data_IF_217716702772
#
_entry.id   IF_217716702772
#
_cell.length_a   1.000
_cell.length_b   1.000
_cell.length_c   1.000
_cell.angle_alpha   90.00
_cell.angle_beta   90.00
_cell.angle_gamma   90.00
#
_symmetry.space_group_name_H-M   'P 1'
#
loop_
_entity.id
_entity.type
_entity.pdbx_description
1 polymer ?
#
# COMPACT_ATOMS: atom_id res chain seq x y z
N UNK A 1 31.73 -4.87 -18.94
CA UNK A 1 32.42 -3.93 -18.83
C UNK A 1 32.09 -3.36 -17.36
N UNK A 2 33.63 -2.92 -17.13
CA UNK A 2 34.15 -2.45 -15.59
C UNK A 2 33.31 -0.83 -15.49
N UNK A 3 32.34 -1.12 -14.36
CA UNK A 3 31.76 0.01 -13.83
C UNK A 3 33.29 0.87 -13.20
N UNK A 4 32.93 1.52 -13.64
CA UNK A 4 34.34 2.75 -13.40
C UNK A 4 34.05 3.77 -12.46
N UNK A 5 34.24 3.53 -11.04
CA UNK A 5 33.92 3.76 -10.06
C UNK A 5 33.02 4.42 -9.65
N UNK A 6 31.80 4.76 -10.94
CA UNK A 6 30.53 5.47 -10.61
C UNK A 6 29.71 4.92 -9.63
N UNK A 7 28.37 5.59 -8.82
CA UNK A 7 27.40 4.94 -8.12
C UNK A 7 26.29 4.36 -9.65
N UNK A 8 25.70 3.28 -8.46
CA UNK A 8 24.47 2.78 -9.58
C UNK A 8 23.18 3.79 -9.41
N UNK A 9 22.92 3.97 -11.16
CA UNK A 9 21.58 4.60 -11.12
C UNK A 9 20.37 3.66 -11.83
N UNK A 10 19.87 3.83 -10.83
CA UNK A 10 18.36 3.04 -10.42
C UNK A 10 17.15 4.22 -10.70
N UNK A 11 16.20 3.48 -11.71
CA UNK A 11 14.99 4.35 -11.79
C UNK A 11 13.93 3.73 -11.11
N UNK A 12 13.18 3.55 -10.55
CA UNK A 12 12.05 3.29 -9.72
C UNK A 12 10.45 4.05 -10.02
N UNK A 13 9.86 3.34 -10.95
CA UNK A 13 8.82 3.79 -11.53
C UNK A 13 8.05 2.48 -10.19
N UNK A 14 6.64 3.41 -10.17
CA UNK A 14 5.12 3.33 -9.76
C UNK A 14 4.07 4.32 -9.07
N UNK A 15 2.98 4.20 -8.00
CA UNK A 15 1.80 5.26 -8.08
C UNK A 15 2.99 6.27 -6.96
N UNK A 16 4.23 6.74 -6.79
CA UNK A 16 4.40 7.20 -6.14
C UNK A 16 4.04 8.69 -6.28
N UNK A 17 4.72 9.61 -5.45
CA UNK A 17 3.92 11.08 -5.25
C UNK A 17 2.36 11.17 -5.26
N UNK A 18 1.66 10.43 -5.65
CA UNK A 18 0.10 10.68 -5.61
C UNK A 18 -0.53 10.99 -3.75
N UNK A 19 0.40 10.96 -3.13
CA UNK A 19 -0.27 11.33 -1.33
C UNK A 19 -0.93 10.40 -0.41
N UNK A 20 -0.81 8.56 -1.55
CA UNK A 20 -1.50 7.69 -1.12
C UNK A 20 0.28 7.05 0.10
N UNK A 21 -0.18 7.00 1.49
CA UNK A 21 0.68 6.70 2.77
C UNK A 21 1.31 5.13 2.34
N UNK A 22 0.53 4.48 1.42
CA UNK A 22 0.74 3.18 1.12
C UNK A 22 1.87 2.69 0.11
N UNK A 23 1.47 3.25 -0.91
CA UNK A 23 2.23 3.66 -1.70
C UNK A 23 3.92 4.19 -1.80
N UNK A 24 3.76 5.61 -0.44
CA UNK A 24 4.86 5.51 -0.08
C UNK A 24 5.65 5.10 1.04
N UNK A 25 5.01 4.38 1.38
CA UNK A 25 5.76 2.76 2.58
C UNK A 25 5.86 2.55 1.90
N UNK A 26 5.76 1.45 0.61
CA UNK A 26 6.61 0.81 -0.30
C UNK A 26 7.70 1.25 -1.03
N UNK A 27 7.57 2.32 -1.04
CA UNK A 27 9.02 3.20 -1.81
C UNK A 27 9.80 3.68 -0.76
N UNK A 28 9.40 3.56 0.40
CA UNK A 28 10.53 3.83 1.96
C UNK A 28 11.10 2.55 2.03
N UNK A 29 10.14 1.17 2.09
CA UNK A 29 10.47 0.01 1.85
C UNK A 29 11.76 -0.46 0.93
N UNK A 30 11.72 0.05 -0.48
CA UNK A 30 12.70 0.41 -1.34
C UNK A 30 13.98 0.86 -1.09
N UNK A 31 13.97 2.09 -0.78
CA UNK A 31 14.85 2.98 -0.61
C UNK A 31 15.43 2.56 1.02
N UNK A 32 14.82 2.25 1.88
CA UNK A 32 16.00 1.51 3.01
C UNK A 32 16.79 0.76 2.84
N UNK A 33 16.27 -0.31 1.56
CA UNK A 33 17.29 -1.80 1.26
C UNK A 33 18.05 -1.18 0.50
N UNK A 34 18.01 -0.43 -0.71
CA UNK A 34 18.95 0.28 -1.53
C UNK A 34 20.30 1.20 -0.47
N UNK A 35 20.32 1.68 0.46
CA UNK A 35 20.69 2.72 0.99
C UNK A 35 21.84 1.87 1.76
N UNK A 36 20.98 0.19 2.27
CA UNK A 36 21.68 0.20 3.31
C UNK A 36 22.81 -0.95 2.86
N UNK A 37 22.37 -1.68 1.26
CA UNK A 37 23.13 -2.09 0.50
C UNK A 37 24.29 -1.73 -0.60
N UNK A 38 23.97 -0.49 -1.17
CA UNK A 38 24.46 0.33 -2.45
C UNK A 38 24.72 1.68 -2.19
N UNK A 39 25.69 1.92 -3.06
CA UNK A 39 25.70 3.31 -2.82
C UNK A 39 25.03 3.62 -4.44
N UNK A 40 23.81 4.00 -4.30
CA UNK A 40 22.73 3.70 -5.62
C UNK A 40 22.92 5.31 -5.67
N UNK A 41 22.64 5.93 -7.16
CA UNK A 41 21.80 7.36 -7.25
C UNK A 41 20.31 6.68 -7.78
N UNK A 42 19.36 7.26 -6.91
CA UNK A 42 17.77 6.73 -7.20
C UNK A 42 17.10 7.91 -8.11
N UNK A 43 16.52 7.78 -9.10
CA UNK A 43 15.67 8.73 -10.02
C UNK A 43 13.96 7.69 -9.08
N UNK A 44 13.00 8.48 -8.94
CA UNK A 44 11.88 8.17 -8.84
C UNK A 44 10.81 8.80 -9.93
N UNK A 45 10.27 7.88 -10.56
CA UNK A 45 9.29 8.49 -11.44
C UNK A 45 8.20 8.80 -10.71
N UNK A 46 7.77 9.90 -10.51
CA UNK A 46 6.64 10.26 -9.55
C UNK A 46 5.67 11.19 -10.10
N UNK A 47 4.20 11.11 -9.54
CA UNK A 47 3.03 12.11 -9.93
C UNK A 47 3.54 13.61 -9.48
N UNK A 48 4.40 13.84 -8.44
CA UNK A 48 4.72 15.12 -7.70
C UNK A 48 6.09 14.99 -7.29
N UNK A 49 7.08 15.24 -7.71
CA UNK A 49 8.20 15.31 -7.60
C UNK A 49 8.55 16.27 -6.37
N UNK A 50 8.03 17.35 -6.05
CA UNK A 50 8.51 18.06 -5.60
C UNK A 50 8.29 17.56 -3.56
N UNK A 51 6.97 16.59 -3.57
CA UNK A 51 6.51 15.86 -2.82
C UNK A 51 7.42 14.71 -2.27
N UNK A 52 7.57 14.33 -3.27
CA UNK A 52 9.02 13.25 -3.44
C UNK A 52 9.79 13.64 -3.02
N UNK A 53 10.39 14.52 -3.03
CA UNK A 53 11.78 15.76 -2.67
C UNK A 53 12.00 15.53 -1.67
N UNK A 54 10.77 16.10 -0.87
CA UNK A 54 10.31 16.55 0.78
C UNK A 54 10.62 15.12 1.50
N UNK A 55 9.95 14.14 0.81
CA UNK A 55 9.26 12.71 2.02
C UNK A 55 10.61 12.01 1.77
N UNK A 56 10.85 11.98 0.73
CA UNK A 56 12.47 10.66 0.55
C UNK A 56 13.82 11.23 0.29
N UNK A 57 14.55 10.73 0.49
CA UNK A 57 15.81 11.43 0.55
C UNK A 57 16.32 10.67 -0.92
N UNK A 58 15.70 11.05 -1.76
CA UNK A 58 16.16 10.84 -3.51
C UNK A 58 16.86 11.55 -4.18
N UNK A 59 17.84 11.20 -5.25
CA UNK A 59 18.83 12.29 -6.01
C UNK A 59 18.20 12.85 -6.96
N UNK A 60 16.99 12.25 -7.45
CA UNK A 60 16.56 12.97 -8.40
C UNK A 60 14.55 12.37 -8.12
N UNK A 61 13.78 13.47 -8.79
CA UNK A 61 12.01 12.71 -8.82
C UNK A 61 11.86 13.39 -10.18
N UNK A 62 11.36 12.62 -10.89
CA UNK A 62 10.55 13.18 -12.19
C UNK A 62 9.31 12.94 -12.37
N UNK A 63 8.33 13.81 -13.02
CA UNK A 63 7.01 13.03 -13.70
C UNK A 63 6.87 13.32 -14.99
N UNK A 64 7.18 11.61 -15.16
CA UNK A 64 7.23 11.23 -16.42
C UNK A 64 5.59 11.07 -17.03
N UNK A 65 4.63 11.66 -16.48
CA UNK A 65 3.40 10.68 -16.81
C UNK A 65 2.95 11.94 -18.09
N UNK A 66 2.91 13.09 -17.97
CA UNK A 66 2.98 14.12 -18.95
C UNK A 66 3.69 14.15 -20.28
N UNK A 67 4.94 13.45 -20.00
CA UNK A 67 6.38 13.35 -20.86
C UNK A 67 5.52 12.42 -22.02
N UNK A 68 6.23 12.39 -23.24
CA UNK A 68 6.00 11.50 -24.11
C UNK A 68 7.23 10.24 -23.92
N UNK A 69 6.85 9.53 -25.01
CA UNK A 69 8.11 8.30 -24.83
C UNK A 69 9.65 8.62 -25.18
N UNK A 70 9.82 9.49 -26.36
CA UNK A 70 10.77 10.26 -27.16
C UNK A 70 11.69 11.17 -25.93
N UNK A 71 10.73 11.57 -24.83
CA UNK A 71 11.21 12.22 -23.89
C UNK A 71 11.92 11.74 -22.65
N UNK A 72 11.14 10.61 -22.36
CA UNK A 72 11.60 9.64 -21.10
C UNK A 72 12.63 9.01 -21.39
N UNK A 73 13.09 8.61 -22.92
CA UNK A 73 13.87 7.09 -23.37
C UNK A 73 15.47 7.73 -22.85
N UNK A 74 15.40 8.95 -23.12
CA UNK A 74 17.15 9.29 -22.38
C UNK A 74 17.28 8.37 -21.25
N UNK A 75 16.08 9.96 -19.98
CA UNK A 75 16.13 8.84 -18.75
C UNK A 75 16.46 7.67 -18.20
N UNK A 76 15.44 6.32 -19.19
CA UNK A 76 15.31 5.09 -18.98
C UNK A 76 16.79 4.73 -19.25
N UNK A 77 17.64 5.06 -20.63
CA UNK A 77 18.84 4.62 -20.86
C UNK A 77 19.94 5.17 -19.91
N UNK A 78 19.89 6.21 -19.55
CA UNK A 78 21.30 5.78 -18.52
C UNK A 78 21.25 5.16 -17.51
N UNK A 79 20.18 4.40 -16.94
CA UNK A 79 20.02 3.52 -15.78
C UNK A 79 20.66 1.79 -15.89
N UNK A 80 21.13 1.74 -15.15
CA UNK A 80 22.28 0.56 -14.56
C UNK A 80 20.72 -0.16 -14.50
N UNK A 81 19.61 0.10 -13.57
CA UNK A 81 18.20 -1.17 -13.35
C UNK A 81 16.95 -0.27 -13.43
N UNK A 82 15.66 -0.79 -13.94
CA UNK A 82 14.69 -0.40 -13.70
C UNK A 82 13.94 -0.75 -12.84
N UNK A 83 13.12 -0.75 -11.70
CA UNK A 83 12.18 -1.31 -10.83
C UNK A 83 10.92 -0.66 -10.73
N UNK A 84 10.21 -1.62 -11.64
CA UNK A 84 8.77 -1.42 -11.33
C UNK A 84 8.47 -1.71 -9.65
N UNK A 85 7.99 -0.25 -9.13
CA UNK A 85 7.65 -0.81 -8.13
C UNK A 85 6.71 -1.24 -7.08
N UNK A 86 6.39 -1.87 -6.38
CA UNK A 86 5.33 -2.61 -5.70
C UNK A 86 3.98 -1.59 -5.56
N UNK A 87 2.99 -2.23 -5.26
CA UNK A 87 1.68 -2.03 -4.98
C UNK A 87 0.76 -2.72 -6.12
N UNK A 88 -0.58 -2.24 -5.94
CA UNK A 88 -1.44 -2.79 -7.16
C UNK A 88 -1.68 -2.11 -8.44
N UNK A 89 -0.65 -2.08 -9.32
CA UNK A 89 -0.52 -0.97 -10.35
C UNK A 89 -0.36 -1.68 -11.70
N UNK A 90 -0.55 -3.04 -11.94
CA UNK A 90 -0.69 -3.96 -12.92
C UNK A 90 -2.91 -4.14 -12.83
N UNK A 91 -3.19 -3.04 -13.62
CA UNK A 91 -5.00 -3.38 -13.72
C UNK A 91 -5.10 -2.62 -15.09
N UNK A 92 -6.51 -3.22 -15.46
CA UNK A 92 -7.07 -2.53 -16.03
C UNK A 92 -7.34 -1.14 -16.61
N UNK A 93 -6.67 -0.36 -17.38
CA UNK A 93 -6.59 1.02 -17.58
C UNK A 93 -5.81 1.94 -16.96
N UNK A 94 -4.85 1.01 -16.01
CA UNK A 94 -2.76 1.48 -16.08
C UNK A 94 -1.95 1.17 -16.10
N UNK A 95 -2.21 -0.48 -16.80
CA UNK A 95 -1.03 -1.04 -17.46
C UNK A 95 -0.42 -0.83 -18.53
N UNK A 96 -1.07 0.04 -19.46
CA UNK A 96 -0.05 0.68 -20.76
C UNK A 96 0.69 1.69 -20.18
N UNK A 97 0.47 2.56 -18.39
CA UNK A 97 0.84 3.88 -18.47
C UNK A 97 2.09 3.04 -17.35
N UNK A 98 2.15 2.06 -16.58
CA UNK A 98 3.40 0.99 -16.84
C UNK A 98 4.60 0.57 -17.45
N UNK A 99 3.85 -0.13 -18.18
CA UNK A 99 4.43 -0.36 -18.97
C UNK A 99 5.10 0.26 -19.86
N UNK A 100 5.47 0.87 -19.97
CA UNK A 100 5.40 2.34 -21.27
C UNK A 100 7.02 1.86 -20.61
N UNK A 101 7.68 2.43 -19.46
CA UNK A 101 8.50 2.30 -18.79
C UNK A 101 9.55 1.09 -18.85
N UNK A 102 8.86 0.19 -18.80
CA UNK A 102 9.08 -1.42 -19.05
C UNK A 102 10.08 -1.58 -20.09
N UNK A 103 8.59 -1.60 -21.34
CA UNK A 103 9.01 -1.80 -22.48
C UNK A 103 10.35 -0.75 -23.14
N UNK A 104 10.89 0.18 -22.93
CA UNK A 104 11.75 1.43 -23.00
C UNK A 104 12.67 0.80 -22.45
N UNK A 105 13.15 0.68 -21.12
CA UNK A 105 14.18 -0.52 -20.70
C UNK A 105 14.51 -1.44 -21.10
N UNK A 106 14.15 -2.50 -21.92
CA UNK A 106 13.87 -3.67 -22.87
C UNK A 106 14.82 -3.39 -24.05
N UNK A 107 14.04 -2.15 -24.52
CA UNK A 107 14.51 -1.75 -25.63
C UNK A 107 16.12 -0.72 -25.68
N UNK A 108 16.52 -0.55 -24.58
CA UNK A 108 17.40 -0.36 -23.97
C UNK A 108 18.51 -0.84 -23.80
N UNK A 109 17.85 -2.47 -23.48
CA UNK A 109 18.63 -3.39 -22.89
C UNK A 109 19.11 -2.90 -21.07
N UNK A 110 18.31 -1.99 -20.74
CA UNK A 110 18.14 -2.08 -18.69
C UNK A 110 17.64 -2.85 -18.44
N UNK A 111 18.19 -3.75 -17.28
CA UNK A 111 17.52 -4.82 -16.98
C UNK A 111 16.57 -4.30 -15.83
N UNK A 112 15.01 -5.28 -15.91
CA UNK A 112 14.06 -4.83 -14.94
C UNK A 112 14.18 -5.95 -13.82
N UNK A 113 13.84 -4.82 -12.56
CA UNK A 113 13.24 -5.87 -11.81
C UNK A 113 11.35 -5.13 -11.44
N UNK A 114 10.71 -6.22 -11.14
CA UNK A 114 9.70 -6.03 -10.89
C UNK A 114 9.26 -6.57 -9.47
N UNK A 115 9.26 -5.51 -8.65
CA UNK A 115 9.16 -5.41 -7.21
C UNK A 115 8.54 -5.72 -6.82
N UNK A 116 7.71 -6.73 -5.96
CA UNK A 116 6.36 -7.15 -5.08
C UNK A 116 4.89 -6.37 -5.37
N UNK A 117 4.89 -6.56 -6.53
CA UNK A 117 2.88 -6.01 -7.35
C UNK A 117 2.47 -7.28 -6.78
N UNK A 118 1.65 -6.61 -6.75
CA UNK A 118 0.07 -6.66 -7.01
C UNK A 118 -0.76 -6.64 -8.55
N UNK A 119 -1.44 -7.60 -8.94
CA UNK A 119 -2.05 -7.84 -10.24
C UNK A 119 -2.85 -7.81 -10.29
N UNK A 120 -4.04 -6.99 -11.01
CA UNK A 120 -5.76 -7.13 -10.98
C UNK A 120 -6.43 -6.25 -10.50
N UNK A 121 -7.72 -6.07 -10.88
CA UNK A 121 -8.10 -7.14 -11.98
C UNK A 121 -7.60 -6.64 -13.57
N UNK A 122 -7.53 -7.73 -14.62
CA UNK A 122 -7.35 -8.17 -15.74
C UNK A 122 -7.76 -8.66 -16.46
N UNK A 123 -9.36 -8.03 -16.97
CA UNK A 123 -10.55 -8.49 -17.52
C UNK A 123 -10.23 -8.45 -18.96
N UNK A 124 -9.33 -7.15 -19.46
CA UNK A 124 -9.33 -6.75 -20.98
C UNK A 124 -8.47 -7.59 -21.69
N UNK A 125 -9.08 -8.46 -22.82
CA UNK A 125 -7.61 -8.73 -23.12
C UNK A 125 -6.66 -8.37 -23.86
N UNK A 126 -6.58 -6.69 -24.15
CA UNK A 126 -5.39 -6.01 -24.28
C UNK A 126 -4.44 -5.63 -23.02
N UNK A 127 -5.07 -5.46 -22.17
CA UNK A 127 -4.34 -5.51 -20.84
C UNK A 127 -3.55 -6.56 -20.67
N UNK A 128 -4.48 -7.80 -20.42
CA UNK A 128 -3.55 -9.03 -20.67
C UNK A 128 -2.46 -9.71 -21.28
N UNK A 129 -2.67 -9.36 -22.44
CA UNK A 129 -1.38 -9.58 -23.60
C UNK A 129 -0.82 -8.47 -23.76
N UNK A 130 -0.74 -7.40 -23.24
CA UNK A 130 0.10 -6.17 -22.56
C UNK A 130 1.24 -6.53 -21.52
N UNK A 131 0.86 -6.79 -20.49
CA UNK A 131 1.27 -7.43 -19.48
C UNK A 131 2.57 -8.98 -19.55
N UNK A 132 1.58 -9.39 -20.62
CA UNK A 132 2.41 -11.19 -20.51
C UNK A 132 3.85 -10.70 -21.52
N UNK A 133 3.12 -9.88 -22.63
CA UNK A 133 4.03 -9.70 -23.30
C UNK A 133 5.57 -8.89 -22.68
N UNK A 134 4.93 -7.53 -22.33
CA UNK A 134 5.96 -7.01 -21.69
C UNK A 134 6.77 -7.45 -20.48
N UNK A 135 6.40 -8.31 -19.63
CA UNK A 135 7.08 -9.44 -18.99
C UNK A 135 7.81 -10.03 -19.00
N UNK A 136 7.36 -10.89 -20.74
CA UNK A 136 8.34 -11.83 -21.12
C UNK A 136 9.26 -11.90 -22.23
N UNK A 137 9.24 -10.27 -22.24
CA UNK A 137 10.41 -9.74 -23.23
C UNK A 137 11.98 -10.22 -23.11
N UNK A 138 12.44 -9.91 -21.90
CA UNK A 138 13.64 -9.86 -21.85
C UNK A 138 14.23 -10.62 -20.78
N UNK A 139 15.27 -11.53 -20.90
CA UNK A 139 15.30 -12.52 -20.07
C UNK A 139 16.33 -11.86 -18.70
N UNK A 140 16.47 -11.42 -18.90
CA UNK A 140 16.83 -10.03 -17.68
C UNK A 140 15.83 -9.53 -16.50
N UNK A 141 14.84 -10.01 -17.10
CA UNK A 141 13.52 -9.69 -16.07
C UNK A 141 13.10 -10.29 -14.66
N UNK A 142 13.43 -9.63 -13.44
CA UNK A 142 12.86 -10.70 -12.13
C UNK A 142 11.43 -10.28 -11.71
N UNK A 143 11.08 -11.02 -11.31
CA UNK A 143 9.43 -10.88 -10.73
C UNK A 143 9.29 -11.37 -9.51
N UNK A 144 9.15 -10.55 -8.76
CA UNK A 144 8.35 -10.35 -7.31
C UNK A 144 7.32 -10.16 -6.90
N UNK A 145 6.33 -10.72 -6.63
CA UNK A 145 4.70 -10.76 -6.37
C UNK A 145 4.49 -10.44 -4.73
N UNK A 146 3.58 -9.88 -4.18
CA UNK A 146 3.12 -9.34 -2.71
C UNK A 146 2.68 -10.60 -2.50
N UNK A 147 1.19 -11.07 -3.17
CA UNK A 147 0.17 -12.21 -2.80
C UNK A 147 0.00 -13.24 -3.57
N UNK A 148 -0.78 -13.93 -2.82
CA UNK A 148 -1.15 -15.37 -4.06
C UNK A 148 -1.65 -14.80 -5.47
N UNK A 149 -2.74 -13.75 -5.17
CA UNK A 149 -3.91 -13.41 -6.66
C UNK A 149 -3.18 -13.00 -7.38
N UNK A 150 -2.16 -11.96 -7.21
CA UNK A 150 -1.26 -11.89 -8.55
C UNK A 150 -0.55 -12.56 -8.66
N UNK A 151 0.21 -13.59 -8.15
CA UNK A 151 1.01 -14.38 -8.50
C UNK A 151 0.04 -15.11 -9.68
N UNK A 152 -0.84 -16.18 -9.25
CA UNK A 152 -1.60 -16.50 -10.13
C UNK A 152 -2.57 -15.72 -11.27
N UNK A 153 -2.56 -14.65 -11.29
CA UNK A 153 -3.03 -13.70 -12.34
C UNK A 153 -2.42 -13.54 -13.17
N UNK A 154 -1.13 -13.54 -12.99
CA UNK A 154 0.24 -13.40 -14.12
C UNK A 154 0.61 -14.92 -14.68
N UNK A 155 0.30 -16.15 -13.76
CA UNK A 155 0.42 -17.36 -14.48
C UNK A 155 -0.68 -17.19 -15.30
N UNK A 156 -1.99 -17.16 -15.03
CA UNK A 156 -3.23 -17.15 -15.98
C UNK A 156 -2.92 -16.15 -17.16
N UNK A 157 -2.01 -15.07 -16.82
CA UNK A 157 -2.12 -14.40 -18.72
C UNK A 157 -1.19 -14.74 -19.10
N UNK A 158 -0.51 -15.62 -18.70
CA UNK A 158 0.90 -16.12 -19.81
C UNK A 158 2.31 -15.81 -19.63
N UNK A 159 2.71 -15.21 -18.21
CA UNK A 159 3.80 -14.70 -17.90
C UNK A 159 4.59 -16.27 -17.45
N UNK A 160 5.69 -16.42 -18.22
CA UNK A 160 6.56 -18.00 -18.27
C UNK A 160 7.80 -18.21 -17.46
N UNK A 161 8.33 -16.60 -16.87
CA UNK A 161 9.13 -16.33 -15.78
C UNK A 161 9.04 -16.95 -15.07
N UNK A 162 9.87 -17.12 -14.19
CA UNK A 162 9.64 -17.62 -12.35
C UNK A 162 9.07 -16.50 -11.80
N UNK A 163 8.20 -16.36 -10.80
CA UNK A 163 7.43 -15.29 -10.44
C UNK A 163 7.61 -16.02 -8.73
N UNK A 164 8.73 -14.81 -8.13
CA UNK A 164 8.72 -15.07 -7.09
C UNK A 164 7.59 -14.80 -6.06
N UNK A 165 7.14 -15.32 -5.26
CA UNK A 165 6.22 -14.88 -4.25
C UNK A 165 6.86 -14.47 -3.07
N UNK A 166 6.77 -13.14 -2.35
CA UNK A 166 7.35 -12.56 -1.63
C UNK A 166 5.96 -11.64 -0.54
N UNK A 167 6.54 -10.98 0.26
CA UNK A 167 4.98 -9.98 0.69
C UNK A 167 5.30 -8.17 0.53
N UNK A 168 4.27 -7.84 0.70
CA UNK A 168 4.68 -6.28 0.56
C UNK A 168 5.25 -5.11 1.72
N UNK A 169 6.24 -4.83 0.96
CA UNK A 169 7.46 -3.96 1.27
C UNK A 169 7.27 -3.38 2.67
N UNK A 170 6.18 -2.71 2.68
CA UNK A 170 5.53 -2.26 3.92
C UNK A 170 5.27 -2.87 5.64
N UNK A 171 5.67 -4.55 5.60
CA UNK A 171 5.80 -4.97 6.32
C UNK A 171 7.68 -4.58 6.44
N UNK A 172 8.33 -3.98 6.26
CA UNK A 172 9.91 -4.24 6.79
C UNK A 172 9.65 -2.49 7.19
N UNK A 173 8.69 -1.80 7.23
CA UNK A 173 8.63 -0.36 8.02
C UNK A 173 8.66 -0.47 9.72
N UNK A 174 9.68 0.34 9.91
CA UNK A 174 9.70 1.07 11.48
C UNK A 174 9.16 1.84 11.39
N UNK A 175 8.07 2.03 13.10
CA UNK A 175 8.14 3.42 13.32
C UNK A 175 8.82 4.55 13.75
N UNK A 176 8.38 5.71 13.35
CA UNK A 176 8.22 6.50 13.56
C UNK A 176 7.79 7.69 14.62
N UNK A 177 8.25 7.83 15.45
CA UNK A 177 7.61 8.92 16.57
C UNK A 177 6.89 9.79 16.25
N UNK A 178 5.43 9.96 16.34
CA UNK A 178 4.73 11.25 16.32
C UNK A 178 4.11 12.07 17.71
N UNK A 179 4.53 13.26 17.73
CA UNK A 179 4.37 13.72 18.84
C UNK A 179 3.15 14.09 18.96
N UNK A 180 2.95 13.69 20.73
CA UNK A 180 1.15 14.08 21.49
C UNK A 180 0.87 15.36 20.84
N UNK A 181 1.61 16.43 20.87
CA UNK A 181 1.25 17.85 20.81
C UNK A 181 0.90 17.79 19.79
N UNK A 182 1.37 16.42 18.37
CA UNK A 182 0.89 17.04 16.64
C UNK A 182 -0.64 16.45 16.98
N UNK A 183 -1.02 15.60 17.24
CA UNK A 183 -1.80 14.90 17.63
C UNK A 183 -3.10 15.54 18.71
N UNK A 184 -2.64 16.37 19.43
CA UNK A 184 -3.34 17.17 20.68
C UNK A 184 -4.14 18.55 19.92
N UNK A 185 -3.33 18.80 18.79
CA UNK A 185 -3.13 20.31 18.07
C UNK A 185 -4.39 19.90 16.82
N UNK A 186 -4.93 18.84 16.38
CA UNK A 186 -5.71 18.23 15.73
C UNK A 186 -7.01 17.82 16.16
N UNK A 187 -7.14 17.84 17.55
CA UNK A 187 -8.40 17.26 18.12
C UNK A 187 -7.92 16.28 19.10
N UNK A 188 -7.24 15.31 18.56
CA UNK A 188 -6.91 13.90 19.14
C UNK A 188 -6.89 14.00 20.52
N UNK A 189 -7.57 12.57 21.34
CA UNK A 189 -7.35 12.60 22.91
C UNK A 189 -6.66 11.20 23.20
N UNK A 190 -5.61 10.91 23.53
CA UNK A 190 -5.55 9.20 23.86
C UNK A 190 -5.52 9.02 25.27
N UNK A 191 -6.22 9.66 26.15
CA UNK A 191 -6.24 9.35 27.17
C UNK A 191 -7.91 8.61 27.55
N UNK A 192 -8.46 8.18 26.95
CA UNK A 192 -9.19 7.08 26.97
C UNK A 192 -9.01 5.65 25.61
N UNK A 193 -9.61 4.73 25.46
CA UNK A 193 -9.73 4.08 24.42
C UNK A 193 -10.04 4.39 23.47
N UNK A 194 -9.06 4.03 22.07
CA UNK A 194 -9.42 5.30 20.97
C UNK A 194 -8.95 4.28 20.02
N UNK A 195 -10.30 4.08 18.92
CA UNK A 195 -10.23 3.25 17.83
C UNK A 195 -9.92 4.12 16.47
N UNK A 196 -9.37 3.77 16.14
CA UNK A 196 -8.66 3.88 14.19
C UNK A 196 -9.70 3.83 13.58
N UNK A 197 -10.11 4.32 12.27
CA UNK A 197 -11.40 4.05 11.37
C UNK A 197 -10.27 5.01 9.81
N UNK A 198 -10.76 3.97 8.74
CA UNK A 198 -9.89 4.58 7.60
C UNK A 198 -11.38 3.94 6.48
N UNK A 199 -11.47 4.73 5.86
CA UNK A 199 -12.53 5.15 5.18
C UNK A 199 -12.08 5.32 3.83
N UNK A 200 -12.74 4.79 2.44
CA UNK A 200 -12.31 5.59 1.03
C UNK A 200 -13.72 5.73 0.01
N UNK A 201 -13.78 5.96 -0.56
CA UNK A 201 -14.36 6.01 -1.98
C UNK A 201 -15.52 5.00 -1.74
N UNK A 202 -17.15 5.28 -1.73
CA UNK A 202 -17.62 3.74 -1.85
C UNK A 202 -17.72 2.92 -3.20
N UNK A 203 -17.37 3.58 -4.14
CA UNK A 203 -17.54 3.13 -5.30
C UNK A 203 -16.74 2.01 -6.07
N UNK A 204 -15.84 1.59 -5.47
CA UNK A 204 -14.84 0.59 -6.01
C UNK A 204 -14.88 -0.13 -4.93
N UNK A 205 -15.21 0.33 -3.25
CA UNK A 205 -15.09 -0.72 -2.19
C UNK A 205 -16.79 -1.23 -1.90
N UNK A 206 -17.67 -0.63 -2.79
CA UNK A 206 -19.37 -1.62 -2.62
C UNK A 206 -19.81 -0.65 -4.39
N UNK A 207 -19.67 -1.32 -5.20
CA UNK A 207 -19.98 -0.80 -6.17
C UNK A 207 -21.77 -0.66 -6.60
N UNK A 208 -22.61 -2.10 -5.20
CA UNK A 208 -23.83 -2.46 -5.29
C UNK A 208 -24.25 -1.81 -4.16
N UNK A 209 -23.89 -0.60 -3.19
CA UNK A 209 -24.05 0.14 -2.10
C UNK A 209 -24.35 1.78 -2.80
N UNK A 210 -25.11 2.22 -2.61
CA UNK A 210 -25.82 3.46 -2.24
C UNK A 210 -24.86 4.13 -1.59
N UNK A 211 -23.90 5.32 -2.11
CA UNK A 211 -22.92 6.47 -1.58
C UNK A 211 -23.50 6.54 0.08
N UNK A 212 -24.80 7.06 0.16
CA UNK A 212 -25.16 7.13 1.45
C UNK A 212 -25.48 6.05 2.73
N UNK A 213 -26.00 5.29 1.75
CA UNK A 213 -26.20 4.00 2.35
C UNK A 213 -24.85 3.60 3.36
N UNK A 214 -23.68 3.91 2.51
CA UNK A 214 -22.22 3.10 2.72
C UNK A 214 -22.31 4.05 4.07
N UNK A 215 -22.04 5.32 3.43
CA UNK A 215 -21.54 6.16 4.72
C UNK A 215 -22.80 6.16 5.77
N UNK A 216 -24.19 5.88 6.23
CA UNK A 216 -24.65 5.33 6.89
C UNK A 216 -24.52 4.18 7.81
N UNK A 217 -23.69 2.92 6.89
CA UNK A 217 -23.13 1.91 7.58
C UNK A 217 -22.03 2.05 8.29
N UNK A 218 -21.01 3.11 7.71
CA UNK A 218 -19.96 3.36 8.81
C UNK A 218 -20.27 4.46 9.88
N UNK A 219 -20.96 4.92 9.21
CA UNK A 219 -21.47 6.01 10.61
C UNK A 219 -21.80 5.80 12.28
N UNK A 220 -23.07 4.73 11.11
CA UNK A 220 -23.59 3.43 12.83
C UNK A 220 -22.20 2.16 13.44
N UNK A 221 -21.77 2.17 12.55
CA UNK A 221 -20.26 1.90 13.31
C UNK A 221 -19.25 1.85 14.22
N UNK A 222 -19.22 3.63 13.87
CA UNK A 222 -18.10 4.43 14.43
C UNK A 222 -19.00 5.14 15.88
N UNK A 223 -20.46 5.10 15.68
CA UNK A 223 -21.13 5.63 17.27
C UNK A 223 -21.53 4.11 17.98
N UNK A 224 -21.77 3.62 17.39
CA UNK A 224 -21.73 1.80 18.45
C UNK A 224 -20.25 1.81 19.19
N UNK A 225 -19.22 1.91 18.76
CA UNK A 225 -17.78 2.12 18.75
C UNK A 225 -17.93 3.21 20.27
N UNK A 226 -18.36 4.34 19.96
CA UNK A 226 -18.48 5.25 20.89
C UNK A 226 -19.51 4.87 22.30
N UNK A 227 -20.39 4.44 21.87
CA UNK A 227 -21.43 4.34 22.63
C UNK A 227 -21.13 2.77 23.40
N UNK A 228 -20.55 1.52 22.82
CA UNK A 228 -20.44 0.81 23.66
C UNK A 228 -19.15 0.65 24.36
N UNK A 229 -17.53 1.21 23.11
CA UNK A 229 -16.51 1.18 24.34
C UNK A 229 -16.08 2.47 24.68
N UNK A 230 -17.04 3.28 24.87
CA UNK A 230 -16.72 5.00 25.01
C UNK A 230 -15.29 4.98 24.89
N UNK A 231 -15.50 4.76 23.44
CA UNK A 231 -13.74 5.19 22.66
C UNK A 231 -14.28 6.52 21.94
N UNK A 232 -12.51 6.99 21.76
CA UNK A 232 -12.75 8.32 20.72
C UNK A 232 -12.41 7.68 19.36
N UNK A 233 -13.07 8.13 18.65
CA UNK A 233 -13.08 7.69 16.81
C UNK A 233 -11.91 8.88 16.56
N UNK A 234 -10.99 7.89 15.57
CA UNK A 234 -9.89 8.72 14.88
C UNK A 234 -9.49 8.42 13.90
N UNK A 235 -10.13 9.18 13.25
CA UNK A 235 -10.32 8.72 10.88
C UNK A 235 -9.12 8.64 10.44
N UNK A 236 -8.33 7.75 10.09
CA UNK A 236 -7.14 8.29 9.58
C UNK A 236 -6.98 7.86 8.08
N UNK A 237 -7.29 9.26 6.95
CA UNK A 237 -7.29 9.16 5.71
C UNK A 237 -5.65 8.79 5.39
N UNK A 238 -5.41 7.41 4.18
CA UNK A 238 -4.53 6.79 3.99
C UNK A 238 -3.71 7.80 2.50
N UNK A 239 -4.81 8.44 2.12
CA UNK A 239 -4.94 8.97 0.88
C UNK A 239 -5.39 10.11 0.80
N UNK A 240 -5.05 11.28 0.13
CA UNK A 240 -5.72 12.56 0.08
C UNK A 240 -7.44 12.97 0.06
N UNK A 241 -7.76 12.02 -0.76
CA UNK A 241 -9.30 12.03 -1.27
C UNK A 241 -10.21 11.15 -0.14
N UNK A 242 -9.68 10.92 1.13
CA UNK A 242 -10.34 9.71 2.17
C UNK A 242 -10.80 10.84 3.08
N UNK A 243 -10.55 11.49 3.33
CA UNK A 243 -10.56 13.20 3.97
C UNK A 243 -11.99 13.53 3.92
N UNK A 244 -12.15 13.88 2.51
CA UNK A 244 -13.80 14.39 2.62
C UNK A 244 -14.70 12.94 2.69
N UNK A 245 -14.06 11.52 2.39
CA UNK A 245 -14.92 10.20 2.96
C UNK A 245 -15.07 10.57 4.47
N UNK A 246 -14.52 10.71 5.28
CA UNK A 246 -14.62 10.92 6.11
C UNK A 246 -15.24 11.49 6.95
N UNK A 247 -15.26 13.24 6.22
CA UNK A 247 -16.28 13.81 6.89
C UNK A 247 -17.62 13.52 6.51
N UNK A 248 -18.02 12.98 5.36
CA UNK A 248 -19.35 12.42 4.85
C UNK A 248 -19.92 11.59 6.26
N UNK A 249 -18.73 10.65 6.49
CA UNK A 249 -18.96 9.17 7.26
C UNK A 249 -19.48 10.39 8.55
N UNK A 250 -18.66 11.27 9.38
CA UNK A 250 -19.00 12.00 10.67
C UNK A 250 -20.09 12.97 10.10
N UNK A 251 -20.30 13.18 9.39
CA UNK A 251 -21.87 14.19 8.80
C UNK A 251 -23.02 13.52 9.50
N UNK A 252 -22.99 11.95 9.14
CA UNK A 252 -24.20 11.25 9.75
C UNK A 252 -24.09 10.42 11.16
N UNK A 253 -22.75 10.69 11.95
CA UNK A 253 -22.66 10.22 13.17
C UNK A 253 -23.66 11.44 14.54
N UNK A 254 -24.37 10.18 15.08
CA UNK A 254 -24.71 10.82 16.40
C UNK A 254 -24.08 11.32 17.20
N UNK A 255 -22.60 10.43 17.66
CA UNK A 255 -21.43 11.41 18.23
C UNK A 255 -20.46 11.57 18.30
N UNK A 256 -20.68 12.63 16.93
CA UNK A 256 -19.83 13.46 15.66
C UNK A 256 -18.63 13.96 16.64
N UNK A 257 -19.07 14.63 17.95
CA UNK A 257 -18.34 15.86 19.02
C UNK A 257 -17.13 14.41 19.53
N UNK A 258 -17.16 13.07 19.16
CA UNK A 258 -16.40 11.70 19.28
C UNK A 258 -14.72 11.61 18.28
N UNK A 259 -15.72 11.96 17.50
CA UNK A 259 -14.95 11.72 16.20
C UNK A 259 -13.71 12.54 15.62
N UNK A 260 -12.81 12.77 15.86
CA UNK A 260 -11.74 13.32 14.45
C UNK A 260 -11.37 13.06 13.15
N UNK A 261 -10.81 13.65 12.60
CA UNK A 261 -10.35 13.59 11.64
C UNK A 261 -8.73 13.86 11.58
N UNK A 262 -7.61 13.15 10.83
CA UNK A 262 -6.12 13.70 11.06
C UNK A 262 -6.28 14.42 9.37
N UNK A 263 -5.91 15.71 9.43
CA UNK A 263 -5.89 16.38 8.55
C UNK A 263 -4.16 16.92 7.79
N UNK A 264 -3.50 17.02 9.29
CA UNK A 264 -2.17 17.66 8.26
C UNK A 264 -1.23 16.25 7.89
N UNK A 265 0.14 16.63 6.99
CA UNK A 265 0.28 15.31 6.29
C UNK A 265 1.61 15.37 7.18
N UNK A 266 1.49 13.57 7.40
CA UNK A 266 1.92 12.55 8.47
C UNK A 266 2.72 11.25 7.05
N UNK A 267 3.93 11.13 7.51
CA UNK A 267 4.54 10.27 6.90
C UNK A 267 3.87 8.75 6.92
N UNK A 268 4.11 8.27 6.20
CA UNK A 268 3.64 6.28 6.51
C UNK A 268 4.44 5.79 7.73
N UNK A 269 5.67 5.95 8.30
CA UNK A 269 6.48 5.74 9.67
C UNK A 269 5.41 6.26 10.88
N UNK A 270 4.87 8.00 10.60
CA UNK A 270 4.11 8.07 11.90
C UNK A 270 2.93 7.64 11.80
N UNK A 271 2.13 7.20 10.80
CA UNK A 271 0.96 6.66 11.05
C UNK A 271 1.00 5.50 11.44
N UNK A 272 1.86 4.79 10.72
CA UNK A 272 2.31 3.50 11.54
C UNK A 272 3.08 3.18 13.19
N UNK A 273 3.57 4.31 13.85
CA UNK A 273 3.32 4.55 15.23
C UNK A 273 2.02 5.23 15.56
N UNK A 274 1.44 5.91 15.43
CA UNK A 274 0.10 5.96 15.60
C UNK A 274 -0.83 4.83 15.59
N UNK A 275 -1.03 3.95 14.97
CA UNK A 275 -1.41 2.91 15.06
C UNK A 275 -0.85 1.50 16.18
N UNK A 276 -0.03 2.06 16.96
CA UNK A 276 0.51 1.36 18.17
C UNK A 276 -0.20 1.58 19.12
N UNK A 277 -1.06 2.92 18.95
CA UNK A 277 -1.71 3.65 20.12
C UNK A 277 -3.10 3.52 20.35
N UNK A 278 -3.71 3.17 19.11
CA UNK A 278 -5.37 2.57 19.15
C UNK A 278 -5.50 1.05 19.90
N UNK A 279 -6.59 1.13 20.09
CA UNK A 279 -7.22 0.11 21.00
C UNK A 279 -7.64 -1.11 20.12
N UNK A 280 -7.97 -0.53 18.85
CA UNK A 280 -8.73 -1.41 18.08
C UNK A 280 -8.93 -0.45 16.76
N UNK A 281 -8.91 -1.05 15.55
CA UNK A 281 -8.86 -0.14 14.58
C UNK A 281 -9.98 -1.28 13.32
N UNK A 282 -10.72 -0.28 12.84
CA UNK A 282 -11.80 -0.63 11.40
C UNK A 282 -11.42 0.20 10.53
N UNK A 283 -11.41 -0.63 9.43
CA UNK A 283 -10.75 -0.62 8.27
C UNK A 283 -10.49 -1.30 7.37
N UNK A 284 -10.72 -0.37 5.45
CA UNK A 284 -10.66 -0.70 4.96
C UNK A 284 -9.36 -0.79 3.49
N UNK A 285 -8.36 0.56 3.81
CA UNK A 285 -6.90 0.39 3.39
C UNK A 285 -6.23 -0.80 3.73
N UNK A 286 -5.87 -1.29 2.30
CA UNK A 286 -4.75 -2.37 2.44
C UNK A 286 -4.02 -1.47 3.81
N UNK A 287 -3.13 -1.12 3.54
CA UNK A 287 -2.08 -0.59 4.09
C UNK A 287 -2.52 0.10 5.64
N UNK A 288 -3.27 0.86 5.67
CA UNK A 288 -3.80 0.83 7.24
C UNK A 288 -4.26 -0.68 8.05
N UNK A 289 -4.34 -1.96 7.32
CA UNK A 289 -4.76 -3.40 8.24
C UNK A 289 -3.03 -3.59 7.88
N UNK A 290 -1.86 -3.55 7.00
CA UNK A 290 -0.56 -4.03 7.10
C UNK A 290 -0.06 -3.29 8.31
N UNK A 291 -0.09 -1.77 8.86
CA UNK A 291 0.08 -1.37 9.75
C UNK A 291 -0.43 -1.42 11.21
N UNK A 292 -1.84 -1.93 11.10
CA UNK A 292 -2.46 -2.39 12.34
C UNK A 292 -2.02 -3.60 13.06
N UNK A 293 -1.44 -4.69 11.59
CA UNK A 293 -0.83 -6.08 12.35
C UNK A 293 0.11 -5.24 12.63
N UNK A 294 1.35 -4.81 11.86
CA UNK A 294 2.96 -4.43 12.25
C UNK A 294 2.72 -3.77 14.03
N UNK A 295 1.60 -3.59 14.40
CA UNK A 295 1.99 -2.89 15.64
C UNK A 295 0.87 -3.57 16.20
N UNK A 296 0.33 -4.68 15.86
CA UNK A 296 -0.12 -5.51 17.30
C UNK A 296 -1.30 -4.95 17.62
N UNK A 297 -1.88 -3.82 16.43
CA UNK A 297 -3.26 -3.39 17.02
C UNK A 297 -4.20 -4.27 16.65
N UNK A 298 -5.21 -4.98 16.97
CA UNK A 298 -6.51 -5.24 16.81
C UNK A 298 -7.44 -4.75 15.54
N UNK A 299 -8.05 -5.20 14.84
CA UNK A 299 -8.99 -4.79 14.07
C UNK A 299 -9.87 -5.82 13.07
N UNK A 300 -10.88 -4.82 12.64
CA UNK A 300 -12.13 -5.51 11.93
C UNK A 300 -11.69 -5.01 10.25
N UNK A 301 -11.60 -5.66 9.64
CA UNK A 301 -11.18 -5.67 8.05
C UNK A 301 -12.66 -5.28 7.77
N UNK A 302 -12.43 -3.99 6.48
CA UNK A 302 -13.83 -3.99 5.82
C UNK A 302 -13.29 -4.12 4.16
N UNK A 303 -13.43 -5.69 3.64
CA UNK A 303 -12.73 -6.23 2.64
C UNK A 303 -13.23 -5.19 1.36
N UNK A 304 -13.07 -4.56 0.53
CA UNK A 304 -13.61 -4.04 -0.76
C UNK A 304 -12.82 -5.02 -1.72
N UNK A 305 -11.53 -5.00 -1.54
CA UNK A 305 -11.02 -5.80 -2.74
C UNK A 305 -10.21 -6.70 -2.66
N UNK A 306 -10.12 -7.97 -3.72
CA UNK A 306 -8.84 -8.89 -3.46
C UNK A 306 -7.74 -8.73 -2.43
N UNK A 307 -7.29 -7.83 -2.64
CA UNK A 307 -5.35 -7.55 -2.22
C UNK A 307 -5.89 -7.29 -0.44
N UNK A 308 -7.07 -6.88 0.00
CA UNK A 308 -7.75 -6.93 1.46
C UNK A 308 -7.44 -8.54 1.96
N UNK A 309 -8.19 -9.04 1.31
CA UNK A 309 -8.75 -10.57 1.12
C UNK A 309 -7.62 -11.48 1.29
N UNK A 310 -5.97 -11.48 0.40
CA UNK A 310 -4.77 -11.76 0.45
C UNK A 310 -4.47 -11.58 1.64
N UNK A 311 -4.30 -10.38 1.83
CA UNK A 311 -3.74 -10.28 3.51
C UNK A 311 -4.47 -10.68 4.44
N UNK A 312 -5.81 -10.91 4.79
CA UNK A 312 -6.33 -11.56 5.77
C UNK A 312 -6.13 -13.05 5.38
N UNK A 313 -6.00 -13.69 4.72
CA UNK A 313 -5.63 -15.10 4.11
C UNK A 313 -4.45 -15.08 4.72
N UNK A 314 -3.35 -14.42 4.30
CA UNK A 314 -2.21 -14.18 5.23
C UNK A 314 -1.44 -14.41 6.50
N UNK A 315 -2.89 -13.40 7.34
CA UNK A 315 -2.43 -13.20 8.93
C UNK A 315 -4.21 -14.49 9.21
N UNK A 316 -4.46 -15.27 8.70
CA UNK A 316 -5.26 -16.62 8.85
C UNK A 316 -6.56 -16.01 9.53
N UNK A 317 -6.74 -14.92 8.89
CA UNK A 317 -8.08 -14.16 9.68
C UNK A 317 -9.17 -13.95 8.13
N UNK A 318 -10.54 -14.76 8.71
CA UNK A 318 -11.75 -14.49 7.86
C UNK A 318 -12.44 -13.32 7.77
N UNK A 319 -12.72 -12.86 6.89
CA UNK A 319 -13.92 -11.60 6.94
C UNK A 319 -15.08 -12.01 5.36
N UNK A 320 -15.97 -12.23 5.22
CA UNK A 320 -16.68 -11.97 4.22
C UNK A 320 -16.86 -10.44 3.69
N UNK A 321 -17.04 -9.98 2.36
CA UNK A 321 -17.06 -8.71 1.62
C UNK A 321 -17.68 -7.91 2.32
N UNK A 322 -17.61 -6.44 1.96
CA UNK A 322 -18.40 -5.79 2.65
C UNK A 322 -19.72 -5.40 1.91
N UNK A 323 -19.77 -5.74 0.90
CA UNK A 323 -20.87 -5.98 0.17
C UNK A 323 -22.19 -6.64 0.60
N UNK A 324 -21.77 -7.45 1.11
CA UNK A 324 -23.08 -8.21 1.91
C UNK A 324 -23.22 -8.67 2.98
N UNK A 325 -22.70 -7.53 3.85
CA UNK A 325 -22.93 -6.83 5.57
C UNK A 325 -24.08 -5.52 5.65
N UNK A 326 -24.72 -6.07 6.05
CA UNK A 326 -25.84 -5.04 6.97
C UNK A 326 -25.40 -4.82 8.49
N UNK A 327 -26.30 -3.72 8.44
CA UNK A 327 -25.39 -2.47 9.69
C UNK A 327 -25.30 -3.47 10.91
N UNK A 328 -26.41 -4.23 11.16
CA UNK A 328 -26.45 -5.32 12.32
C UNK A 328 -25.62 -6.41 12.35
N UNK A 329 -25.07 -6.61 11.09
CA UNK A 329 -23.76 -7.65 10.99
C UNK A 329 -22.37 -7.34 11.10
N UNK A 330 -22.38 -5.75 10.55
CA UNK A 330 -20.95 -4.80 10.80
C UNK A 330 -20.46 -4.93 12.25
N UNK A 331 -21.56 -4.42 12.79
CA UNK A 331 -21.89 -3.97 14.45
C UNK A 331 -21.50 -5.37 15.19
N UNK A 332 -22.07 -6.43 15.29
CA UNK A 332 -21.59 -7.45 15.77
C UNK A 332 -20.66 -8.76 15.28
N UNK A 333 -20.30 -8.13 14.42
CA UNK A 333 -18.40 -8.44 13.69
C UNK A 333 -17.44 -7.54 14.76
N UNK A 334 -17.52 -6.27 14.74
CA UNK A 334 -17.09 -5.52 15.07
C UNK A 334 -16.90 -5.25 16.89
N UNK A 335 -18.22 -5.86 17.45
CA UNK A 335 -17.92 -6.76 18.85
C UNK A 335 -17.33 -7.38 19.62
N UNK A 336 -17.35 -8.76 18.33
CA UNK A 336 -17.03 -9.96 18.50
C UNK A 336 -15.30 -9.86 18.58
N UNK A 337 -14.94 -9.39 17.47
CA UNK A 337 -13.73 -8.75 17.29
C UNK A 337 -12.79 -7.96 18.28
N UNK A 338 -13.70 -6.87 18.55
CA UNK A 338 -12.90 -6.36 20.21
C UNK A 338 -13.05 -7.12 21.50
N UNK A 339 -13.74 -8.55 21.50
CA UNK A 339 -14.05 -9.03 22.62
C UNK A 339 -13.06 -10.09 22.56
N UNK A 340 -12.44 -10.19 21.04
CA UNK A 340 -11.84 -11.72 21.34
C UNK A 340 -10.06 -10.96 20.30
N UNK A 341 -9.97 -9.64 20.44
CA UNK A 341 -8.86 -9.03 20.63
C UNK A 341 -7.10 -9.38 20.59
N UNK A 342 -7.59 -10.25 21.78
CA UNK A 342 -6.12 -10.72 22.16
C UNK A 342 -5.64 -11.93 21.63
N UNK A 343 -6.73 -12.45 20.86
CA UNK A 343 -6.84 -13.29 20.06
C UNK A 343 -6.14 -13.06 18.85
N UNK A 344 -6.28 -12.42 18.25
CA UNK A 344 -5.84 -11.33 16.78
C UNK A 344 -4.72 -11.28 17.09
N UNK A 345 -4.61 -10.44 18.53
CA UNK A 345 -2.91 -9.89 18.94
C UNK A 345 -2.24 -11.34 18.93
N UNK A 346 -2.66 -12.15 19.45
CA UNK A 346 -1.80 -13.16 19.51
C UNK A 346 -1.02 -13.76 17.83
N UNK A 347 -2.05 -14.00 17.15
CA UNK A 347 -1.92 -14.71 15.85
C UNK A 347 -1.41 -13.50 14.84
N UNK A 348 -1.73 -12.84 15.24
CA UNK A 348 -0.14 -11.40 14.33
C UNK A 348 1.05 -11.65 14.93
N UNK A 349 1.28 -11.88 15.99
CA UNK A 349 2.24 -11.95 16.47
C UNK A 349 3.08 -13.02 15.84
N UNK A 350 2.41 -13.95 15.62
CA UNK A 350 2.43 -15.59 15.18
C UNK A 350 3.27 -15.00 13.78
N UNK A 351 2.57 -14.59 12.84
CA UNK A 351 2.21 -14.21 11.64
C UNK A 351 2.98 -13.33 11.15
N UNK A 352 3.42 -12.00 11.30
CA UNK A 352 3.94 -11.10 10.99
C UNK A 352 5.48 -11.14 10.82
N UNK A 353 6.20 -11.50 11.95
CA UNK A 353 7.54 -12.31 11.56
C UNK A 353 8.02 -13.11 10.11
N UNK A 354 6.85 -13.79 9.71
CA UNK A 354 6.43 -14.59 8.58
C UNK A 354 6.43 -13.67 7.19
N UNK A 355 5.87 -12.79 7.56
CA UNK A 355 5.43 -11.84 6.33
C UNK A 355 6.68 -10.79 6.24
N UNK A 356 7.35 -10.52 7.68
CA UNK A 356 8.59 -9.85 7.10
C UNK A 356 10.25 -10.17 6.32
N UNK A 357 9.89 -11.64 6.86
CA UNK A 357 11.12 -12.45 5.86
C UNK A 357 10.53 -12.38 4.78
N UNK A 358 9.42 -12.97 4.66
CA UNK A 358 8.82 -13.13 3.39
C UNK A 358 9.09 -11.47 1.62
N UNK A 359 9.01 -10.46 2.89
CA UNK A 359 8.87 -9.18 1.96
C UNK A 359 10.62 -9.05 2.08
N UNK A 360 11.41 -9.00 3.30
CA UNK A 360 12.65 -9.29 2.99
C UNK A 360 13.95 -10.29 1.47
N UNK A 361 12.75 -11.40 0.83
CA UNK A 361 13.28 -11.73 -0.02
C UNK A 361 13.13 -10.97 -1.74
N UNK A 362 12.12 -9.91 -1.32
CA UNK A 362 12.14 -8.94 -2.28
C UNK A 362 13.40 -8.49 -2.48
N UNK A 363 14.01 -7.76 -1.69
CA UNK A 363 15.24 -6.88 -1.56
C UNK A 363 16.23 -7.71 -1.89
N UNK A 364 16.34 -9.38 -1.33
CA UNK A 364 17.43 -10.17 -2.12
C UNK A 364 17.51 -10.54 -3.42
N UNK A 365 16.02 -10.08 -4.30
CA UNK A 365 15.93 -10.44 -5.48
C UNK A 365 16.43 -9.29 -6.07
N UNK A 366 16.55 -7.97 -5.39
CA UNK A 366 16.56 -6.79 -6.12
C UNK A 366 18.65 -6.51 -6.05
N UNK A 367 19.05 -6.84 -5.03
CA UNK A 367 20.32 -7.34 -5.15
C UNK A 367 21.01 -8.29 -6.04
N UNK A 368 20.04 -9.38 -6.46
CA UNK A 368 21.24 -10.04 -6.93
C UNK A 368 20.76 -9.52 -8.71
N UNK A 369 19.24 -8.78 -8.89
CA UNK A 369 19.23 -7.83 -10.06
C UNK A 369 20.62 -7.00 -10.00
N UNK A 370 21.20 -6.36 -9.30
CA UNK A 370 21.96 -4.97 -9.48
C UNK A 370 23.21 -5.59 -10.47
N UNK A 371 23.86 -5.25 -11.63
CA UNK A 371 24.84 -4.97 -12.48
C UNK A 371 26.38 -5.56 -11.11
N UNK A 372 26.62 -6.67 -11.51
CA UNK A 372 27.99 -7.45 -10.98
C UNK A 372 28.78 -6.31 -11.21
N UNK A 373 29.96 -6.02 -9.71
CA UNK A 373 31.43 -4.86 -10.38
C UNK A 373 32.24 -5.89 -10.74
#
# INVERSE_FOLDING_TARGET
>A
MAIDGGKLRIGISGSYGGMNLGDEAILEGILGELRSSSSAEVTVFSKNPADTLARHKVEQAINVRPLTRKEVTPTIRDLDLLVLGGGGILFDGEVETYLREVLIAHEADVPVMVYAISAGPLKQRASRIAVRDALNASPSTVITVRDRLGLRLLEDVGVTKEIQLTADPAFLLEPEELPVEALKAEGVDLEGPVVGFSVREPSPAAPDIDPQQYYGLLANAADFVVERFGAEVVFVPMEKFDVQHSHAVVAQMRFSERAEILRRRYSSRQILDLMGRFDFAVGMRLHFLIFAALRGTAFSPLPYASKVSGLLEDLGLDTPPLGSIGIGELIARIDRKWDTREVMRARMAERVPGLRRRAKLTNDALLRSLPQS
#
